data_IF_057044661191
#
_entry.id   IF_057044661191
#
_cell.length_a   1.000
_cell.length_b   1.000
_cell.length_c   1.000
_cell.angle_alpha   90.00
_cell.angle_beta   90.00
_cell.angle_gamma   90.00
#
_symmetry.space_group_name_H-M   'P 1'
#
loop_
_entity.id
_entity.type
_entity.pdbx_description
1 polymer ?
#
# COMPACT_ATOMS: atom_id res chain seq x y z
N UNK A 1 2.89 9.21 19.35
CA UNK A 1 2.34 10.70 19.30
C UNK A 1 3.09 11.59 18.44
N UNK A 2 4.51 11.73 18.50
CA UNK A 2 5.71 12.66 17.31
C UNK A 2 4.71 12.20 15.95
N UNK A 3 4.34 11.18 15.27
CA UNK A 3 4.19 10.88 14.12
C UNK A 3 2.96 11.94 13.97
N UNK A 4 1.82 11.15 14.70
CA UNK A 4 0.47 11.54 14.76
C UNK A 4 0.54 13.17 14.62
N UNK A 5 0.94 14.14 15.76
CA UNK A 5 1.35 15.16 15.80
C UNK A 5 1.61 16.34 14.74
N UNK A 6 2.77 15.55 13.99
CA UNK A 6 3.47 16.37 13.13
C UNK A 6 2.58 16.17 11.68
N UNK A 7 1.85 15.48 11.56
CA UNK A 7 0.79 14.48 10.38
C UNK A 7 -0.49 15.81 10.69
N UNK A 8 -0.89 15.61 12.00
CA UNK A 8 -2.27 16.78 12.04
C UNK A 8 -1.52 18.23 11.59
N UNK A 9 -0.81 18.62 12.34
CA UNK A 9 0.03 19.86 11.92
C UNK A 9 0.41 20.30 10.60
N UNK A 10 0.78 19.13 10.04
CA UNK A 10 0.75 18.97 8.23
C UNK A 10 -0.65 19.24 7.43
N UNK A 11 -1.82 18.94 8.16
CA UNK A 11 -3.06 19.22 7.75
C UNK A 11 -3.40 17.76 7.29
N UNK A 12 -2.77 16.65 7.90
CA UNK A 12 -3.75 15.18 7.65
C UNK A 12 -4.33 15.24 8.66
N UNK A 13 -5.87 14.44 8.49
CA UNK A 13 -6.49 14.04 9.26
C UNK A 13 -6.57 12.74 10.37
N UNK A 14 -4.97 12.51 10.54
CA UNK A 14 -4.85 11.12 10.82
C UNK A 14 -5.37 11.05 11.91
N UNK A 15 -6.05 9.82 12.42
CA UNK A 15 -6.37 8.78 13.75
C UNK A 15 -5.37 8.46 14.70
N UNK A 16 -5.46 8.54 15.57
CA UNK A 16 -4.69 7.71 16.61
C UNK A 16 -5.02 6.88 17.87
N UNK A 17 -4.43 6.00 18.11
CA UNK A 17 -5.17 5.05 19.32
C UNK A 17 -3.95 4.76 20.22
N UNK A 18 -4.12 4.44 21.29
CA UNK A 18 -2.67 3.64 22.86
C UNK A 18 -2.84 2.50 21.91
N UNK A 19 -3.92 1.46 21.81
CA UNK A 19 -3.48 0.25 21.38
C UNK A 19 -4.51 -0.15 20.44
N UNK A 20 -4.53 -1.42 19.74
CA UNK A 20 -5.61 -2.45 19.24
C UNK A 20 -6.90 -2.49 19.89
N UNK A 21 -8.10 -2.14 19.41
CA UNK A 21 -9.24 -2.41 20.61
C UNK A 21 -9.63 -3.79 20.44
N UNK A 22 -10.12 -4.33 18.99
CA UNK A 22 -10.50 -5.51 18.89
C UNK A 22 -9.58 -6.35 18.57
N UNK A 23 -8.38 -6.83 18.04
CA UNK A 23 -7.58 -7.48 17.04
C UNK A 23 -6.11 -7.18 17.85
N UNK A 24 -4.98 -8.13 17.78
CA UNK A 24 -3.53 -7.69 17.55
C UNK A 24 -3.52 -7.32 16.32
N UNK A 25 -2.13 -6.96 15.90
CA UNK A 25 -1.49 -6.31 14.15
C UNK A 25 -2.39 -7.53 13.49
N UNK A 26 -2.42 -6.80 12.88
CA UNK A 26 -3.89 -7.47 11.15
C UNK A 26 -2.58 -8.28 10.56
N UNK A 27 -2.98 -9.37 9.60
CA UNK A 27 -1.90 -10.37 8.68
C UNK A 27 -1.44 -9.07 7.74
N UNK A 28 -1.56 -7.80 7.44
CA UNK A 28 -0.85 -7.04 6.44
C UNK A 28 0.04 -6.21 7.25
N UNK A 29 0.51 -6.54 8.79
CA UNK A 29 1.68 -5.71 9.29
C UNK A 29 2.63 -7.37 9.79
N UNK A 30 1.84 -8.44 10.24
CA UNK A 30 2.22 -9.28 10.76
C UNK A 30 3.02 -10.00 9.78
N UNK A 31 2.42 -10.81 8.65
CA UNK A 31 3.33 -11.05 7.72
C UNK A 31 4.58 -10.33 7.32
N UNK A 32 4.59 -8.86 7.03
CA UNK A 32 5.92 -8.41 6.89
C UNK A 32 6.73 -8.32 7.46
N UNK A 33 6.91 -8.24 9.25
CA UNK A 33 7.70 -8.20 10.46
C UNK A 33 7.61 -9.99 10.32
N UNK A 34 7.11 -10.83 10.15
CA UNK A 34 7.67 -12.53 9.98
C UNK A 34 8.66 -12.73 8.65
N UNK A 35 8.26 -11.33 7.47
CA UNK A 35 9.22 -11.64 6.31
C UNK A 35 10.76 -11.08 6.63
N UNK A 36 10.86 -9.76 7.56
CA UNK A 36 11.66 -9.04 8.35
C UNK A 36 12.63 -10.11 9.27
N UNK A 37 11.80 -10.83 10.19
CA UNK A 37 12.48 -11.67 10.64
C UNK A 37 12.58 -13.15 10.22
N UNK A 38 13.10 -13.32 9.25
CA UNK A 38 13.36 -14.40 8.63
C UNK A 38 13.64 -15.71 9.09
N UNK A 39 14.51 -15.58 9.71
CA UNK A 39 15.53 -16.63 11.05
C UNK A 39 14.31 -17.45 11.87
N UNK A 40 13.04 -16.13 12.29
CA UNK A 40 12.14 -16.57 13.39
C UNK A 40 12.94 -16.42 14.71
N UNK A 41 14.44 -15.54 14.56
CA UNK A 41 14.60 -15.23 16.41
C UNK A 41 14.32 -13.56 17.14
N UNK A 42 13.41 -12.77 16.75
CA UNK A 42 12.65 -11.93 17.19
C UNK A 42 13.13 -10.62 15.96
N UNK A 43 12.32 -9.70 16.01
CA UNK A 43 12.29 -8.01 15.96
C UNK A 43 12.94 -7.27 16.38
N UNK A 44 13.91 -6.56 16.80
CA UNK A 44 14.49 -6.01 18.12
C UNK A 44 13.92 -4.35 17.74
N UNK A 45 13.38 -4.28 16.68
CA UNK A 45 13.07 -2.62 16.39
C UNK A 45 11.50 -2.23 16.97
N UNK A 46 11.03 -1.02 17.43
CA UNK A 46 9.80 -0.46 17.74
C UNK A 46 9.09 -0.50 16.26
N UNK A 47 8.02 -1.00 16.47
CA UNK A 47 7.26 -0.85 15.03
C UNK A 47 5.71 0.22 15.63
N UNK A 48 5.73 1.13 14.99
CA UNK A 48 4.65 2.28 14.39
C UNK A 48 3.80 1.77 13.51
N UNK A 49 2.70 0.48 13.13
CA UNK A 49 1.63 0.50 12.35
C UNK A 49 1.19 1.92 12.13
N UNK A 50 1.04 2.19 10.47
CA UNK A 50 0.45 3.33 9.63
C UNK A 50 -0.74 2.80 9.08
N UNK A 51 -1.68 2.99 9.08
CA UNK A 51 -2.83 2.19 8.25
C UNK A 51 -3.67 3.41 7.25
N UNK A 52 -3.90 2.71 6.06
CA UNK A 52 -4.53 2.97 5.00
C UNK A 52 -5.86 2.34 4.43
N UNK A 53 -6.83 3.06 4.40
CA UNK A 53 -7.63 2.33 4.01
C UNK A 53 -8.08 2.21 2.60
N UNK A 54 -7.28 1.34 2.14
CA UNK A 54 -6.86 0.95 0.61
C UNK A 54 -7.85 0.18 -0.06
N UNK A 55 -8.28 -0.44 0.49
CA UNK A 55 -9.53 -1.46 0.16
C UNK A 55 -10.33 -1.10 -0.91
N UNK A 56 -11.09 0.40 -0.30
CA UNK A 56 -12.12 0.90 -1.12
C UNK A 56 -13.45 0.53 -1.47
N UNK A 57 -14.24 1.03 -2.68
CA UNK A 57 -15.76 0.38 -2.68
C UNK A 57 -15.85 -0.81 -2.87
N UNK A 58 -15.12 -1.48 -3.21
CA UNK A 58 -14.92 -2.98 -4.21
C UNK A 58 -14.75 -4.32 -2.71
N UNK A 59 -13.74 -3.98 -2.34
CA UNK A 59 -13.58 -4.76 -1.49
C UNK A 59 -14.00 -5.26 0.26
N UNK A 60 -14.52 -3.36 0.48
CA UNK A 60 -15.17 -3.11 1.76
C UNK A 60 -16.42 -4.11 1.58
N UNK A 61 -17.22 -3.66 0.51
CA UNK A 61 -18.32 -4.33 0.44
C UNK A 61 -18.51 -5.84 0.36
N UNK A 62 -17.28 -6.47 -0.03
CA UNK A 62 -17.35 -7.69 0.09
C UNK A 62 -16.74 -8.06 1.73
N UNK A 63 -16.26 -7.47 1.92
CA UNK A 63 -15.73 -7.29 3.66
C UNK A 63 -13.80 -8.64 3.50
N UNK A 64 -13.49 -7.89 2.81
CA UNK A 64 -12.14 -8.28 2.33
C UNK A 64 -11.92 -10.07 2.30
N UNK A 65 -12.94 -10.40 0.90
CA UNK A 65 -12.64 -11.65 1.02
C UNK A 65 -13.76 -11.71 -0.41
N UNK A 66 -13.55 -13.02 -0.92
CA UNK A 66 -14.95 -13.13 -2.17
C UNK A 66 -15.48 -13.62 -1.69
N UNK A 67 -16.89 -13.57 -1.88
CA UNK A 67 -18.50 -14.19 -1.28
C UNK A 67 -18.76 -15.45 -2.45
N UNK A 68 -18.16 -15.05 -3.70
CA UNK A 68 -18.28 -16.31 -4.56
C UNK A 68 -17.55 -15.50 -6.23
N UNK A 69 -17.76 -16.63 -7.30
CA UNK A 69 -16.84 -16.04 -8.58
C UNK A 69 -17.98 -15.43 -9.20
N UNK A 70 -19.85 -15.83 -9.00
CA UNK A 70 -21.15 -15.11 -9.33
C UNK A 70 -21.52 -14.13 -8.62
N UNK A 71 -20.94 -13.69 -7.25
CA UNK A 71 -21.33 -12.57 -6.55
C UNK A 71 -20.87 -11.28 -6.31
N UNK A 72 -20.80 -10.53 -7.09
CA UNK A 72 -20.35 -9.11 -7.67
C UNK A 72 -21.07 -7.92 -6.90
N UNK A 73 -21.25 -7.03 -6.12
CA UNK A 73 -22.06 -6.11 -5.08
C UNK A 73 -22.30 -5.23 -6.62
N UNK A 74 -24.05 -5.47 -6.77
CA UNK A 74 -24.40 -3.95 -7.72
C UNK A 74 -24.01 -2.74 -6.89
N UNK A 75 -23.91 -1.71 -8.24
CA UNK A 75 -23.78 -0.39 -7.78
C UNK A 75 -23.94 0.26 -6.11
N UNK A 76 -25.10 -0.18 -5.98
CA UNK A 76 -25.68 0.56 -4.77
C UNK A 76 -25.34 -0.45 -3.08
N UNK A 77 -24.70 -1.27 -3.43
CA UNK A 77 -23.99 -2.01 -1.99
C UNK A 77 -22.17 -1.79 -2.05
N UNK A 78 -21.88 -0.77 -3.23
CA UNK A 78 -20.67 -0.21 -3.20
C UNK A 78 -20.35 0.91 -1.76
N UNK A 79 -19.38 0.24 -0.97
CA UNK A 79 -18.81 1.44 -0.12
C UNK A 79 -18.29 2.34 -0.73
N UNK A 80 -17.81 3.12 0.53
CA UNK A 80 -17.31 4.28 0.07
C UNK A 80 -15.91 4.32 -0.95
N UNK A 81 -15.08 5.00 -1.53
CA UNK A 81 -14.23 5.17 -2.30
C UNK A 81 -12.87 5.03 -1.32
N UNK A 82 -11.97 4.35 -1.59
CA UNK A 82 -10.50 4.74 -0.92
C UNK A 82 -9.83 6.34 -1.12
N UNK A 83 -8.75 6.63 -0.61
CA UNK A 83 -8.02 7.84 -0.80
C UNK A 83 -8.08 8.03 -2.39
N UNK A 84 -8.09 9.03 -2.93
CA UNK A 84 -7.37 8.79 -4.37
C UNK A 84 -5.65 8.76 -3.89
N UNK A 85 -4.76 8.25 -5.44
CA UNK A 85 -3.96 8.42 -4.99
C UNK A 85 -2.87 9.15 -4.99
N UNK A 86 -3.17 10.39 -5.17
CA UNK A 86 -2.49 11.88 -5.10
C UNK A 86 -2.41 12.14 -3.23
N UNK A 87 -3.46 11.58 -3.05
CA UNK A 87 -3.64 11.96 -1.07
C UNK A 87 -2.79 11.16 -0.64
N UNK A 88 -2.56 9.63 -0.55
CA UNK A 88 -1.66 8.78 -0.29
C UNK A 88 -0.31 9.22 -0.72
N UNK A 89 -0.32 9.53 -1.68
CA UNK A 89 1.30 9.92 -2.30
C UNK A 89 1.66 11.34 -1.56
N UNK A 90 0.56 12.59 -1.36
CA UNK A 90 0.85 13.20 -0.39
C UNK A 90 0.94 13.50 0.94
N UNK A 91 0.72 12.30 1.31
CA UNK A 91 0.61 11.78 2.87
C UNK A 91 1.79 11.09 2.69
N UNK A 92 2.13 10.64 1.75
CA UNK A 92 3.63 9.97 2.07
C UNK A 92 4.58 10.87 2.31
N UNK A 93 4.80 11.69 1.44
CA UNK A 93 5.39 13.28 1.03
C UNK A 93 5.77 13.47 2.52
N UNK A 94 4.70 13.99 2.95
CA UNK A 94 4.34 14.49 4.88
C UNK A 94 5.12 14.00 5.86
N UNK A 95 4.45 12.45 5.97
CA UNK A 95 5.27 11.39 7.17
C UNK A 95 6.68 11.78 6.75
N UNK A 96 7.53 11.38 5.31
CA UNK A 96 8.58 11.68 5.57
C UNK A 96 9.47 12.69 6.00
N UNK A 97 9.17 13.72 6.13
CA UNK A 97 9.26 15.49 6.29
C UNK A 97 9.26 15.45 7.81
N UNK A 98 8.43 14.65 8.32
CA UNK A 98 7.80 14.63 10.04
C UNK A 98 9.12 13.35 10.15
N UNK A 99 9.27 12.51 9.67
CA UNK A 99 10.27 11.47 10.36
C UNK A 99 11.89 12.30 10.58
N UNK A 100 12.05 12.73 9.63
CA UNK A 100 13.40 13.27 9.11
C UNK A 100 13.81 14.12 10.19
N UNK A 101 12.91 14.77 11.03
CA UNK A 101 13.17 15.48 11.99
C UNK A 101 12.81 15.21 13.16
N UNK A 102 12.56 14.08 13.11
CA UNK A 102 12.69 12.96 14.46
C UNK A 102 13.91 12.69 15.09
N UNK A 103 14.24 12.21 16.42
CA UNK A 103 15.52 11.99 16.94
C UNK A 103 15.76 10.53 16.62
N UNK A 104 15.05 9.92 15.97
CA UNK A 104 15.01 8.39 15.62
C UNK A 104 15.38 7.88 14.37
N UNK A 105 16.34 7.20 14.03
CA UNK A 105 16.63 6.31 12.94
C UNK A 105 15.28 5.66 12.49
N UNK A 106 15.08 6.27 11.11
CA UNK A 106 13.14 5.50 11.01
C UNK A 106 13.26 4.52 9.34
N UNK A 107 13.10 3.59 9.61
CA UNK A 107 12.51 2.70 8.09
C UNK A 107 11.09 2.67 7.49
N UNK A 108 10.78 3.48 6.67
CA UNK A 108 9.67 3.58 6.16
C UNK A 108 9.47 2.17 5.60
N UNK A 109 8.26 1.52 5.26
CA UNK A 109 7.75 0.45 4.83
C UNK A 109 6.31 0.34 4.41
N UNK A 110 6.28 0.25 3.19
CA UNK A 110 4.98 0.51 2.57
C UNK A 110 4.91 -1.33 2.54
N UNK A 111 3.56 -1.93 3.18
CA UNK A 111 3.56 -3.29 2.83
C UNK A 111 2.09 -3.87 2.07
N UNK A 112 1.89 -4.55 1.15
CA UNK A 112 1.39 -4.72 -0.05
C UNK A 112 1.75 -5.66 -0.90
N UNK A 113 0.88 -6.35 -1.62
CA UNK A 113 0.99 -7.26 -3.05
C UNK A 113 0.40 -6.48 -3.97
N UNK A 114 0.60 -6.23 -5.25
CA UNK A 114 0.02 -5.58 -6.48
C UNK A 114 -1.39 -6.02 -7.05
N UNK A 115 -1.41 -5.96 -8.05
CA UNK A 115 -3.23 -6.18 -8.66
C UNK A 115 -3.71 -7.67 -8.24
N UNK A 116 -4.39 -7.96 -7.78
CA UNK A 116 -5.60 -9.24 -7.36
C UNK A 116 -6.08 -9.80 -8.22
N UNK A 117 -5.87 -11.34 -8.30
CA UNK A 117 -6.94 -11.90 -9.80
C UNK A 117 -7.96 -11.90 -9.20
N UNK A 118 -8.54 -12.14 -8.06
CA UNK A 118 -10.20 -11.83 -7.58
C UNK A 118 -10.63 -10.48 -7.46
N UNK A 119 -10.30 -9.06 -8.02
CA UNK A 119 -10.26 -8.03 -8.64
C UNK A 119 -10.10 -7.58 -9.43
N UNK A 120 -9.49 -8.66 -10.33
CA UNK A 120 -10.02 -8.31 -12.03
C UNK A 120 -10.82 -8.58 -12.61
N UNK A 121 -11.88 -8.83 -12.75
CA UNK A 121 -13.21 -9.46 -13.24
C UNK A 121 -13.36 -9.32 -15.27
N UNK A 122 -12.26 -8.36 -15.36
CA UNK A 122 -11.81 -8.81 -16.89
C UNK A 122 -11.01 -9.93 -16.99
N UNK A 123 -10.39 -10.67 -16.35
CA UNK A 123 -9.56 -11.80 -16.43
C UNK A 123 -10.19 -12.85 -16.16
N UNK A 124 -11.91 -12.84 -15.95
CA UNK A 124 -12.66 -13.85 -15.26
C UNK A 124 -12.20 -14.47 -13.70
N UNK A 125 -11.40 -13.57 -12.83
CA UNK A 125 -10.87 -13.90 -12.00
C UNK A 125 -9.85 -14.64 -11.55
N UNK A 126 -9.06 -15.21 -12.39
CA UNK A 126 -8.09 -16.14 -12.91
C UNK A 126 -6.90 -15.39 -12.51
N UNK A 127 -6.72 -14.39 -13.26
CA UNK A 127 -4.95 -13.70 -13.03
C UNK A 127 -5.23 -12.83 -12.85
N UNK A 128 -4.23 -12.19 -11.88
CA UNK A 128 -3.97 -10.54 -11.70
C UNK A 128 -3.66 -9.50 -12.71
N UNK A 129 -3.53 -8.19 -12.90
CA UNK A 129 -3.97 -7.37 -13.96
C UNK A 129 -2.13 -7.57 -14.24
N UNK A 130 -1.31 -8.07 -15.08
CA UNK A 130 0.05 -8.13 -15.34
C UNK A 130 0.56 -7.18 -15.49
N UNK A 131 -0.33 -6.45 -16.91
CA UNK A 131 0.15 -5.78 -17.58
C UNK A 131 0.11 -3.97 -16.78
N UNK A 132 -1.12 -3.80 -16.17
CA UNK A 132 -0.92 -2.74 -15.46
C UNK A 132 -0.01 -2.65 -14.32
N UNK A 133 0.51 -3.89 -13.39
CA UNK A 133 1.39 -4.31 -12.44
C UNK A 133 2.39 -3.68 -13.11
N UNK A 134 3.39 -4.11 -14.61
CA UNK A 134 4.72 -3.96 -15.30
C UNK A 134 4.48 -2.50 -15.28
N UNK A 135 3.43 -2.26 -15.83
CA UNK A 135 3.40 -0.11 -15.86
C UNK A 135 3.75 0.68 -14.99
N UNK A 136 3.73 0.13 -13.41
CA UNK A 136 4.10 0.74 -12.74
C UNK A 136 5.17 0.41 -12.42
N UNK A 137 5.83 -1.15 -12.76
CA UNK A 137 7.34 -1.71 -12.10
C UNK A 137 7.80 -0.57 -12.95
N UNK A 138 7.77 -0.55 -14.56
CA UNK A 138 8.66 0.22 -14.89
C UNK A 138 8.83 1.62 -14.66
N UNK A 139 7.53 2.45 -13.77
CA UNK A 139 7.72 3.59 -13.38
C UNK A 139 8.26 3.77 -12.29
N UNK A 140 8.29 2.79 -11.53
CA UNK A 140 9.38 2.61 -10.27
C UNK A 140 10.61 2.41 -10.35
N UNK A 141 11.02 1.72 -11.20
CA UNK A 141 12.26 1.65 -11.89
C UNK A 141 12.95 3.01 -12.54
N UNK A 142 12.29 3.82 -13.37
CA UNK A 142 12.63 4.72 -13.77
C UNK A 142 12.31 5.92 -12.58
N UNK A 143 11.88 5.96 -11.48
CA UNK A 143 11.61 6.74 -10.47
C UNK A 143 11.04 7.88 -11.10
N UNK A 144 9.53 7.35 -11.75
CA UNK A 144 8.41 8.41 -12.46
C UNK A 144 7.64 8.49 -11.50
N UNK A 145 7.76 9.42 -10.36
CA UNK A 145 6.71 9.61 -9.36
C UNK A 145 5.41 10.10 -9.81
N UNK A 146 5.73 10.70 -11.11
CA UNK A 146 4.09 11.45 -11.82
C UNK A 146 3.36 10.25 -12.14
N UNK A 147 4.04 9.50 -12.67
CA UNK A 147 2.80 8.01 -13.33
C UNK A 147 2.42 7.58 -12.26
N UNK A 148 2.61 7.96 -10.78
CA UNK A 148 2.08 6.93 -9.29
C UNK A 148 0.98 7.82 -9.20
N UNK A 149 1.45 9.42 -8.93
CA UNK A 149 0.67 10.11 -8.32
C UNK A 149 -0.48 10.84 -8.89
N UNK A 150 -0.20 10.97 -10.10
CA UNK A 150 -1.55 11.06 -11.22
C UNK A 150 -2.24 10.39 -11.72
N UNK A 151 -2.26 8.94 -11.33
CA UNK A 151 -2.86 7.54 -11.40
C UNK A 151 -4.06 7.73 -11.08
N UNK A 152 -5.74 8.23 -11.75
CA UNK A 152 -7.08 7.87 -11.24
C UNK A 152 -7.26 6.93 -10.97
N UNK A 153 -8.10 7.23 -9.37
CA UNK A 153 -8.46 5.77 -8.69
C UNK A 153 -9.17 4.56 -9.49
N UNK A 154 -10.54 5.09 -10.59
CA UNK A 154 -10.20 4.34 -11.22
C UNK A 154 -9.52 2.94 -11.89
N UNK A 155 -8.76 3.79 -12.32
CA UNK A 155 -7.33 2.56 -12.67
C UNK A 155 -6.70 1.81 -11.78
N UNK A 156 -6.50 2.23 -10.60
CA UNK A 156 -6.50 1.03 -9.34
C UNK A 156 -7.38 0.49 -9.57
N UNK A 157 -9.09 0.78 -9.06
CA UNK A 157 -9.75 -0.36 -9.12
C UNK A 157 -10.36 -1.27 -10.59
N UNK A 158 -10.11 -1.00 -11.60
CA UNK A 158 -10.13 -1.51 -12.48
C UNK A 158 -8.96 -3.15 -12.66
N UNK A 159 -7.46 -2.33 -12.43
CA UNK A 159 -6.62 -3.49 -12.38
C UNK A 159 -6.72 -4.39 -10.86
N UNK A 160 -7.52 -3.91 -9.95
CA UNK A 160 -7.49 -4.48 -8.90
C UNK A 160 -6.47 -4.39 -7.90
N UNK A 161 -5.57 -3.44 -8.08
CA UNK A 161 -4.40 -3.15 -7.24
C UNK A 161 -4.65 -1.88 -6.34
N UNK A 162 -5.39 -2.37 -5.56
CA UNK A 162 -6.36 -1.63 -4.19
C UNK A 162 -5.07 -1.49 -3.50
N UNK A 163 -4.35 -2.13 -3.34
CA UNK A 163 -3.61 -2.06 -1.85
C UNK A 163 -2.51 -1.42 -2.47
N UNK A 164 -1.99 -0.90 -3.57
CA UNK A 164 -0.82 -0.20 -4.06
C UNK A 164 -0.96 1.06 -3.46
N UNK A 165 -1.98 1.74 -3.37
CA UNK A 165 -2.35 2.81 -2.31
C UNK A 165 -1.13 3.01 -1.17
N UNK A 166 -1.11 1.63 -0.14
CA UNK A 166 0.06 1.90 0.77
C UNK A 166 1.54 2.56 0.30
N UNK A 167 2.08 1.68 -1.43
CA UNK A 167 3.27 2.04 -2.11
C UNK A 167 3.07 3.57 -2.77
N UNK A 168 1.69 4.11 -2.93
CA UNK A 168 1.99 5.26 -2.90
C UNK A 168 2.23 6.46 -1.77
N UNK A 169 1.94 6.09 -0.50
CA UNK A 169 2.73 6.54 0.70
C UNK A 169 4.30 6.61 0.52
N UNK A 170 4.61 4.96 -0.13
CA UNK A 170 6.41 5.33 0.43
C UNK A 170 6.74 5.86 -0.62
N UNK A 171 6.03 5.97 -2.00
CA UNK A 171 6.62 6.75 -3.18
C UNK A 171 6.64 8.21 -2.79
N UNK A 172 5.64 8.66 -2.32
CA UNK A 172 5.42 9.77 -1.73
C UNK A 172 6.74 10.41 -0.75
N UNK A 173 6.84 9.50 -0.07
CA UNK A 173 7.93 9.86 1.02
C UNK A 173 9.28 9.91 0.25
N UNK A 174 9.29 8.71 -0.52
CA UNK A 174 11.09 8.69 -1.06
C UNK A 174 11.16 9.62 -2.36
N UNK A 175 10.03 10.71 -2.78
CA UNK A 175 10.03 11.57 -3.98
C UNK A 175 10.07 12.57 -2.98
N UNK A 176 9.75 13.23 -1.73
CA UNK A 176 9.98 14.03 -1.05
C UNK A 176 11.55 14.26 -0.29
N UNK A 177 12.26 12.77 -0.08
CA UNK A 177 13.45 12.19 0.02
C UNK A 177 15.03 12.51 -1.04
N UNK A 178 14.09 13.01 -2.26
CA UNK A 178 14.78 12.56 -3.20
C UNK A 178 15.29 11.66 -3.28
N UNK A 179 14.51 10.13 -3.61
CA UNK A 179 15.28 9.38 -3.88
C UNK A 179 15.04 8.37 -4.28
N UNK A 180 15.78 7.02 -4.69
CA UNK A 180 15.28 6.42 -6.13
C UNK A 180 15.47 4.96 -5.49
N UNK A 181 15.00 3.57 -5.84
CA UNK A 181 15.34 2.89 -5.34
C UNK A 181 16.64 2.26 -6.11
N UNK A 182 17.49 1.45 -5.11
CA UNK A 182 18.89 0.90 -5.24
C UNK A 182 18.13 -0.42 -5.64
N UNK A 183 17.53 -0.99 -5.26
CA UNK A 183 17.25 -2.34 -5.48
C UNK A 183 15.68 -2.57 -6.16
N UNK A 184 15.62 -3.39 -7.19
CA UNK A 184 14.04 -3.84 -6.94
C UNK A 184 13.91 -5.03 -7.81
N UNK A 185 13.23 -5.50 -7.58
CA UNK A 185 12.82 -7.01 -8.29
C UNK A 185 11.05 -7.11 -8.26
N UNK A 186 10.40 -8.03 -9.43
CA UNK A 186 9.01 -8.19 -9.83
C UNK A 186 8.82 -9.65 -10.06
N UNK A 187 8.26 -10.39 -9.13
CA UNK A 187 7.67 -11.45 -9.42
C UNK A 187 6.46 -11.59 -9.75
N UNK A 188 6.51 -11.92 -11.34
CA UNK A 188 5.23 -12.44 -12.22
C UNK A 188 4.64 -13.44 -11.85
N UNK A 189 3.05 -14.05 -11.53
CA UNK A 189 2.20 -14.96 -11.45
C UNK A 189 0.94 -14.87 -12.24
N UNK A 190 0.72 -15.66 -12.98
CA UNK A 190 -0.63 -16.49 -13.57
C UNK A 190 -1.38 -17.20 -12.80
N UNK A 191 -0.58 -17.73 -11.61
CA UNK A 191 -1.39 -18.98 -11.12
C UNK A 191 -1.43 -18.74 -9.42
N UNK A 192 -0.80 -17.42 -9.04
CA UNK A 192 -1.09 -16.91 -7.72
C UNK A 192 -1.96 -15.94 -8.05
N UNK A 193 -2.89 -15.40 -6.50
CA UNK A 193 -3.47 -14.57 -7.01
C UNK A 193 -3.12 -13.39 -7.05
N UNK A 194 -1.65 -12.72 -6.29
CA UNK A 194 -0.89 -11.51 -6.69
C UNK A 194 0.21 -11.32 -7.31
N UNK A 195 0.76 -10.83 -8.01
CA UNK A 195 2.34 -10.59 -8.38
C UNK A 195 3.09 -9.62 -7.01
N UNK A 196 3.77 -10.18 -7.13
CA UNK A 196 4.90 -9.46 -5.69
C UNK A 196 6.37 -8.58 -6.29
N UNK A 197 6.42 -7.37 -5.69
CA UNK A 197 7.50 -6.51 -6.28
C UNK A 197 8.04 -5.83 -4.45
N UNK A 198 9.15 -5.95 -4.93
CA UNK A 198 10.27 -5.77 -4.08
C UNK A 198 10.96 -4.30 -3.90
N UNK A 199 10.78 -3.79 -3.54
CA UNK A 199 11.94 -2.35 -3.34
C UNK A 199 12.93 -1.57 -2.49
N UNK A 200 13.60 -1.25 -2.60
CA UNK A 200 14.99 -0.88 -1.59
C UNK A 200 15.40 0.44 -1.62
N UNK A 201 15.35 0.88 -0.95
CA UNK A 201 15.65 2.70 -0.96
C UNK A 201 16.91 3.23 0.40
N UNK A 202 18.13 2.72 -0.33
CA UNK A 202 19.12 3.11 0.37
C UNK A 202 19.60 4.23 0.75
N UNK A 203 20.14 5.00 2.10
CA UNK A 203 20.29 6.20 2.56
C UNK A 203 21.40 7.17 1.35
#
# INVERSE_FOLDING_TARGET
KFIATGMLEAGFDVSYAYRPLHHQLGHAFLNTLLFLDYDRKGFPYPVVPFQVNCYGRRVIAQHAGVRGLSEFPSEDQLDPPSPAPWRCFDLGAACARVVEKSPWRVALIASSSWSHAFLTPKHHLLYPDIEADRALYNALQAGDYATWRERPLSAIEESGQQEVLNWMCLLGGMKELGRRPSETSYVESYIFNSNKCFAVYQP
#
